data_IF_412028422446
#
_entry.id   IF_412028422446
#
_cell.length_a   1.000
_cell.length_b   1.000
_cell.length_c   1.000
_cell.angle_alpha   90.00
_cell.angle_beta   90.00
_cell.angle_gamma   90.00
#
_symmetry.space_group_name_H-M   'P 1'
#
loop_
_entity.id
_entity.type
_entity.pdbx_description
1 polymer ?
#
# COMPACT_ATOMS: atom_id res chain seq x y z
N UNK A 1 10.31 -15.70 -4.61
CA UNK A 1 10.51 -14.86 -3.42
C UNK A 1 10.96 -15.92 -2.20
N UNK A 2 11.72 -15.59 -1.85
CA UNK A 2 12.59 -16.95 -0.72
C UNK A 2 11.90 -16.29 0.98
N UNK A 3 11.27 -17.47 1.30
CA UNK A 3 10.56 -17.15 2.64
C UNK A 3 12.07 -16.34 3.83
N UNK A 4 11.70 -15.44 4.26
CA UNK A 4 12.47 -14.65 4.89
C UNK A 4 12.95 -15.33 6.40
N UNK A 5 13.75 -15.52 6.86
CA UNK A 5 14.47 -16.37 7.64
C UNK A 5 14.20 -15.59 8.90
N UNK A 6 13.11 -16.67 9.04
CA UNK A 6 11.92 -16.21 10.74
C UNK A 6 13.64 -15.62 11.87
N UNK A 7 13.21 -15.16 12.62
CA UNK A 7 13.91 -14.70 14.05
C UNK A 7 14.47 -15.65 14.95
N UNK A 8 14.21 -16.87 14.36
CA UNK A 8 15.13 -18.06 14.84
C UNK A 8 15.35 -18.85 13.59
N UNK A 9 16.37 -19.18 13.25
CA UNK A 9 16.60 -20.59 12.15
C UNK A 9 15.88 -21.88 12.86
N UNK A 10 14.95 -22.35 12.50
CA UNK A 10 14.74 -23.79 12.71
C UNK A 10 15.26 -24.65 11.44
N UNK A 11 16.65 -25.40 12.64
CA UNK A 11 17.22 -26.50 12.06
C UNK A 11 16.30 -27.72 11.69
N UNK A 12 16.55 -28.79 10.60
CA UNK A 12 16.00 -29.45 9.91
C UNK A 12 15.44 -30.82 11.02
N UNK A 13 14.38 -31.01 10.62
CA UNK A 13 13.59 -32.15 11.94
C UNK A 13 14.53 -33.29 11.48
N UNK A 14 14.91 -33.90 12.40
CA UNK A 14 15.98 -35.32 12.15
C UNK A 14 15.04 -36.44 12.13
N UNK A 15 13.73 -36.26 12.70
CA UNK A 15 12.70 -37.56 12.21
C UNK A 15 11.98 -37.91 11.22
N UNK A 16 12.18 -36.56 10.36
CA UNK A 16 11.06 -36.60 8.88
C UNK A 16 11.60 -37.41 8.14
N UNK A 17 13.01 -37.62 7.87
CA UNK A 17 13.30 -38.56 6.63
C UNK A 17 13.32 -40.08 7.09
N UNK A 18 13.25 -40.41 8.61
CA UNK A 18 13.62 -41.73 8.99
C UNK A 18 11.82 -42.88 9.13
N UNK A 19 12.40 -43.95 8.86
CA UNK A 19 11.40 -44.89 8.33
C UNK A 19 9.87 -44.81 8.96
N UNK A 20 10.04 -44.29 10.22
CA UNK A 20 8.85 -44.01 11.26
C UNK A 20 8.47 -42.89 10.46
N UNK A 21 9.00 -41.66 9.94
CA UNK A 21 8.52 -40.10 9.65
C UNK A 21 8.70 -39.46 11.74
N UNK A 22 8.58 -38.16 11.13
CA UNK A 22 8.20 -36.92 12.17
C UNK A 22 6.79 -37.38 12.94
N UNK A 23 7.04 -37.58 14.03
CA UNK A 23 5.76 -38.21 15.18
C UNK A 23 4.87 -36.66 15.45
N UNK A 24 5.66 -35.31 15.13
CA UNK A 24 4.93 -34.13 15.45
C UNK A 24 3.78 -33.74 14.51
N UNK A 25 3.75 -34.23 13.23
CA UNK A 25 3.08 -34.14 12.45
C UNK A 25 3.11 -32.72 11.73
N UNK A 26 1.88 -31.80 11.71
CA UNK A 26 1.50 -30.43 11.04
C UNK A 26 1.49 -29.66 12.74
N UNK A 27 2.48 -30.28 13.95
CA UNK A 27 2.92 -29.53 15.22
C UNK A 27 4.43 -28.87 15.25
N UNK A 28 5.08 -30.05 13.87
CA UNK A 28 6.40 -29.90 14.13
C UNK A 28 6.45 -28.70 13.97
N UNK A 29 7.97 -28.19 14.97
CA UNK A 29 8.41 -26.81 14.51
C UNK A 29 10.01 -27.09 14.06
N UNK A 30 9.97 -28.06 13.62
CA UNK A 30 11.43 -28.09 12.57
C UNK A 30 11.55 -28.27 11.06
N UNK A 31 12.18 -27.97 10.42
CA UNK A 31 12.10 -27.90 8.69
C UNK A 31 11.57 -29.60 8.35
N UNK A 32 10.67 -29.99 7.45
CA UNK A 32 10.89 -30.62 6.59
C UNK A 32 10.89 -30.69 5.79
N UNK A 33 12.63 -30.70 5.28
CA UNK A 33 12.90 -31.04 3.78
C UNK A 33 14.61 -31.27 3.58
N UNK A 34 15.66 -31.46 2.75
CA UNK A 34 16.61 -32.16 2.52
C UNK A 34 17.55 -30.57 2.03
N UNK A 35 17.96 -30.43 2.64
CA UNK A 35 19.45 -29.57 2.38
C UNK A 35 20.13 -30.00 0.93
N UNK A 36 20.32 -31.08 0.75
CA UNK A 36 21.46 -31.64 -0.02
C UNK A 36 21.17 -31.81 -1.53
N UNK A 37 19.65 -32.42 -1.64
CA UNK A 37 18.68 -33.00 -2.81
C UNK A 37 17.97 -31.76 -3.58
N UNK A 38 17.56 -30.69 -2.76
CA UNK A 38 16.88 -29.39 -3.06
C UNK A 38 17.31 -27.98 -3.35
N UNK A 39 18.13 -28.41 -4.63
CA UNK A 39 18.72 -27.17 -5.72
C UNK A 39 17.11 -26.63 -6.31
N UNK A 40 15.67 -27.31 -6.36
CA UNK A 40 14.46 -26.82 -6.90
C UNK A 40 14.20 -25.31 -5.95
N UNK A 41 13.77 -24.61 -7.11
CA UNK A 41 13.22 -23.52 -6.49
C UNK A 41 12.12 -23.22 -5.92
N UNK A 42 11.94 -24.07 -5.10
CA UNK A 42 10.48 -24.46 -4.33
C UNK A 42 10.57 -24.48 -2.80
N UNK A 43 10.71 -22.85 -2.68
CA UNK A 43 10.82 -22.94 -0.84
C UNK A 43 9.86 -23.11 -0.57
N UNK A 44 8.63 -24.43 -0.78
CA UNK A 44 7.60 -24.71 -0.06
C UNK A 44 8.21 -25.90 0.85
N UNK A 45 9.19 -26.73 0.26
CA UNK A 45 9.86 -27.85 1.15
C UNK A 45 10.26 -27.88 2.37
N UNK A 46 11.28 -26.16 2.39
CA UNK A 46 11.54 -26.00 3.43
C UNK A 46 10.84 -25.13 4.34
N UNK A 47 9.40 -25.79 4.40
CA UNK A 47 8.46 -24.90 5.16
C UNK A 47 8.20 -25.76 6.81
N UNK A 48 7.52 -25.65 7.67
CA UNK A 48 7.43 -26.61 8.57
C UNK A 48 6.26 -26.95 8.73
N UNK A 49 5.65 -28.02 8.66
CA UNK A 49 3.99 -28.93 8.81
C UNK A 49 2.89 -27.53 9.03
N UNK A 50 3.77 -27.47 10.60
CA UNK A 50 3.31 -26.15 11.49
C UNK A 50 2.81 -25.14 10.74
N UNK A 51 4.28 -24.11 10.18
CA UNK A 51 3.69 -22.92 9.25
C UNK A 51 2.48 -23.38 7.78
N UNK A 52 2.50 -24.35 7.67
CA UNK A 52 1.77 -25.09 6.40
C UNK A 52 0.19 -25.04 7.18
N UNK A 53 -0.01 -25.66 7.99
CA UNK A 53 -1.08 -25.56 8.66
C UNK A 53 -1.70 -24.07 9.07
N UNK A 54 -0.91 -23.38 9.43
CA UNK A 54 -1.38 -21.89 10.36
C UNK A 54 -1.64 -21.39 9.78
N UNK A 55 -3.12 -20.40 10.09
CA UNK A 55 -3.77 -19.68 8.82
C UNK A 55 -3.37 -18.47 8.82
N UNK A 56 -3.42 -17.49 7.67
CA UNK A 56 -2.46 -16.64 7.55
C UNK A 56 -2.92 -15.15 7.99
N UNK A 57 -2.57 -14.55 9.31
CA UNK A 57 -3.27 -14.02 10.03
C UNK A 57 -2.93 -12.52 9.01
N UNK A 58 -2.05 -12.02 8.08
CA UNK A 58 -2.42 -10.59 6.69
C UNK A 58 -3.55 -11.35 6.33
N UNK A 59 -3.74 -12.38 5.97
CA UNK A 59 -4.95 -12.59 4.39
C UNK A 59 -6.38 -12.47 5.43
N UNK A 60 -6.16 -13.17 6.94
CA UNK A 60 -7.52 -12.98 7.42
C UNK A 60 -8.03 -11.73 7.83
N UNK A 61 -6.90 -10.66 7.68
CA UNK A 61 -7.06 -9.02 7.94
C UNK A 61 -7.43 -8.37 6.54
N UNK A 62 -7.53 -9.55 5.57
CA UNK A 62 -7.28 -9.15 4.60
C UNK A 62 -6.37 -8.51 3.42
N UNK A 63 -5.14 -8.48 3.96
CA UNK A 63 -4.15 -8.13 3.03
C UNK A 63 -2.78 -8.76 2.59
N UNK A 64 -2.70 -9.75 2.63
CA UNK A 64 -1.63 -11.01 2.50
C UNK A 64 -1.01 -10.53 1.01
N UNK A 65 0.16 -9.70 1.16
CA UNK A 65 1.05 -9.56 0.13
C UNK A 65 1.55 -10.69 -1.19
N UNK A 66 1.55 -12.08 -0.04
CA UNK A 66 1.71 -13.15 -0.95
C UNK A 66 1.28 -13.67 -1.69
N UNK A 67 -0.31 -13.43 -1.81
CA UNK A 67 -1.58 -13.84 -2.32
C UNK A 67 -1.32 -15.42 -2.55
N UNK A 68 -1.64 -16.40 -3.53
CA UNK A 68 -2.01 -17.93 -3.16
C UNK A 68 -0.61 -18.65 -2.77
N UNK A 69 0.83 -17.65 -3.24
CA UNK A 69 1.99 -18.31 -3.04
C UNK A 69 2.60 -17.66 -1.04
N UNK A 70 1.31 -18.01 -0.44
CA UNK A 70 1.89 -17.80 1.02
C UNK A 70 2.30 -18.69 1.85
N UNK A 71 3.22 -18.84 2.27
CA UNK A 71 3.42 -19.88 3.01
C UNK A 71 2.73 -19.95 4.34
N UNK A 72 1.53 -19.32 4.64
CA UNK A 72 0.80 -19.95 5.69
C UNK A 72 -0.49 -20.20 5.09
N UNK A 73 -1.26 -20.64 5.44
CA UNK A 73 -3.01 -21.24 4.92
C UNK A 73 -4.12 -20.15 4.97
N UNK A 74 -4.32 -19.29 3.51
CA UNK A 74 -5.42 -18.44 3.68
C UNK A 74 -6.89 -19.09 3.55
N UNK A 75 -7.68 -18.80 4.43
CA UNK A 75 -8.74 -19.49 4.94
C UNK A 75 -9.75 -18.20 4.82
N UNK A 76 -10.26 -18.05 3.40
CA UNK A 76 -11.27 -17.23 3.14
C UNK A 76 -12.67 -17.11 4.16
N UNK A 77 -12.97 -15.68 4.77
CA UNK A 77 -13.86 -15.51 6.03
C UNK A 77 -15.12 -16.21 5.00
N UNK A 78 -16.32 -16.66 6.12
CA UNK A 78 -17.01 -17.63 5.66
C UNK A 78 -18.26 -16.37 4.91
N UNK A 79 -18.13 -16.47 3.25
CA UNK A 79 -18.99 -16.11 2.86
C UNK A 79 -20.59 -16.81 3.10
N UNK A 80 -21.63 -15.96 3.17
CA UNK A 80 -23.09 -16.63 2.73
C UNK A 80 -23.12 -17.18 1.95
N UNK A 81 -23.31 -18.53 1.76
CA UNK A 81 -23.58 -19.45 0.76
C UNK A 81 -25.08 -19.53 0.26
N UNK A 82 -25.33 -18.05 0.59
CA UNK A 82 -26.68 -17.25 -0.18
C UNK A 82 -26.46 -17.52 -2.19
N UNK A 83 -26.44 -18.62 -2.65
CA UNK A 83 -26.85 -19.07 -4.11
C UNK A 83 -25.16 -18.97 -4.82
N UNK A 84 -24.99 -19.59 -5.28
CA UNK A 84 -23.96 -20.03 -6.47
C UNK A 84 -24.73 -19.44 -7.79
N UNK A 85 -24.68 -18.73 -7.98
CA UNK A 85 -25.24 -17.72 -8.78
C UNK A 85 -23.55 -17.61 -9.45
N UNK A 86 -23.43 -18.37 -10.42
CA UNK A 86 -22.11 -18.59 -11.52
C UNK A 86 -21.47 -17.29 -11.34
N UNK A 87 -20.49 -16.89 -10.63
CA UNK A 87 -19.64 -15.69 -11.30
C UNK A 87 -18.93 -15.67 -12.00
N UNK A 88 -19.21 -15.12 -12.88
CA UNK A 88 -18.65 -15.68 -14.19
C UNK A 88 -16.50 -15.09 -13.58
N UNK A 89 -16.05 -15.91 -13.95
CA UNK A 89 -14.35 -15.58 -13.58
C UNK A 89 -13.81 -14.09 -13.96
N UNK A 90 -14.26 -13.62 -15.15
CA UNK A 90 -14.19 -12.29 -15.39
C UNK A 90 -14.48 -11.01 -14.59
N UNK A 91 -15.27 -10.95 -13.94
CA UNK A 91 -15.40 -10.12 -12.93
C UNK A 91 -14.13 -9.83 -11.68
N UNK A 92 -13.39 -10.82 -11.57
CA UNK A 92 -12.49 -10.54 -10.73
C UNK A 92 -11.40 -10.22 -11.44
N UNK A 93 -10.77 -9.98 -12.41
CA UNK A 93 -9.81 -9.73 -12.99
C UNK A 93 -9.48 -8.22 -13.11
N UNK A 94 -7.72 -7.82 -13.42
CA UNK A 94 -7.52 -5.98 -13.22
C UNK A 94 -7.89 -6.16 -14.41
N UNK A 95 -8.87 -4.58 -14.42
CA UNK A 95 -9.24 -3.86 -15.81
C UNK A 95 -8.27 -3.46 -16.90
N UNK A 96 -6.98 -3.34 -16.06
CA UNK A 96 -5.52 -2.42 -16.67
C UNK A 96 -4.70 -3.92 -17.37
N UNK A 97 -4.70 -4.68 -16.70
CA UNK A 97 -3.65 -5.79 -17.03
C UNK A 97 -4.31 -7.30 -17.91
N UNK A 98 -5.61 -7.20 -17.35
CA UNK A 98 -5.81 -8.36 -17.72
C UNK A 98 -5.42 -9.96 -17.10
N UNK A 99 -4.74 -9.64 -15.63
CA UNK A 99 -4.92 -10.73 -15.09
C UNK A 99 -5.31 -10.86 -13.70
N UNK A 100 -5.56 -12.16 -13.11
CA UNK A 100 -5.95 -12.20 -11.79
C UNK A 100 -5.10 -11.64 -10.60
N UNK A 101 -5.84 -10.40 -9.99
CA UNK A 101 -4.33 -10.09 -8.90
C UNK A 101 -4.45 -10.74 -7.43
N UNK A 102 -2.96 -10.93 -7.51
CA UNK A 102 -2.81 -11.53 -6.18
C UNK A 102 -2.98 -10.85 -4.83
N UNK A 103 -3.09 -9.33 -5.41
CA UNK A 103 -3.34 -7.92 -4.48
C UNK A 103 -3.95 -7.22 -4.86
N UNK A 104 -5.43 -6.78 -4.42
CA UNK A 104 -6.49 -6.02 -4.99
C UNK A 104 -5.74 -4.93 -4.53
N UNK A 105 -6.16 -3.65 -5.41
CA UNK A 105 -5.80 -2.66 -4.63
C UNK A 105 -7.26 -1.35 -4.84
N UNK A 106 -8.08 -1.60 -3.56
CA UNK A 106 -9.33 -1.08 -3.47
C UNK A 106 -9.34 0.69 -3.32
N UNK A 107 -10.13 1.13 -3.90
CA UNK A 107 -10.28 2.80 -3.92
C UNK A 107 -11.50 2.57 -2.96
N UNK A 108 -11.66 3.64 -2.33
CA UNK A 108 -13.03 4.05 -1.26
C UNK A 108 -14.58 4.49 -2.13
N UNK A 109 -14.17 5.00 -3.42
CA UNK A 109 -15.36 5.54 -3.29
C UNK A 109 -15.78 4.82 -4.89
N UNK A 110 -15.46 3.60 -5.12
CA UNK A 110 -16.03 2.48 -6.52
C UNK A 110 -15.32 1.13 -5.79
N UNK A 111 -16.03 0.24 -6.85
CA UNK A 111 -15.80 -0.72 -6.81
C UNK A 111 -14.84 -1.79 -7.80
N UNK A 112 -14.74 -0.76 -8.32
CA UNK A 112 -13.49 -1.34 -9.96
C UNK A 112 -12.47 -2.05 -9.79
N UNK A 113 -12.58 -3.14 -10.33
CA UNK A 113 -10.98 -3.98 -10.04
C UNK A 113 -9.84 -3.98 -10.78
N UNK A 114 -8.57 -3.98 -9.74
CA UNK A 114 -7.21 -3.03 -10.26
C UNK A 114 -6.26 -4.45 -9.26
N UNK A 115 -5.34 -4.66 -9.81
CA UNK A 115 -4.09 -5.50 -9.00
C UNK A 115 -3.82 -3.67 -8.36
N UNK A 116 -2.90 -4.08 -7.21
CA UNK A 116 -2.16 -3.18 -6.71
C UNK A 116 -1.18 -1.96 -7.31
N UNK A 117 -0.12 -3.08 -8.47
CA UNK A 117 0.83 -2.87 -8.96
C UNK A 117 0.84 -1.40 -10.22
N UNK A 118 -0.87 -2.42 -11.01
CA UNK A 118 -1.29 -0.90 -11.81
C UNK A 118 -1.74 0.14 -11.30
N UNK A 119 -2.48 0.04 -9.92
CA UNK A 119 -2.79 1.46 -9.38
C UNK A 119 -1.94 2.20 -8.87
N UNK A 120 -0.80 1.83 -8.84
CA UNK A 120 0.59 2.50 -7.88
C UNK A 120 1.10 2.99 -8.91
N UNK A 121 1.31 2.54 -10.75
CA UNK A 121 1.54 3.19 -11.87
C UNK A 121 0.69 3.82 -12.34
N UNK A 122 -0.55 3.91 -12.01
CA UNK A 122 -1.89 4.55 -12.61
C UNK A 122 -1.33 6.17 -11.34
N UNK A 123 -1.15 5.66 -10.38
CA UNK A 123 -1.06 7.09 -9.12
C UNK A 123 0.88 7.72 -9.43
N UNK A 124 1.50 7.30 -9.90
CA UNK A 124 3.06 7.44 -10.09
C UNK A 124 3.09 9.11 -11.11
N UNK A 125 2.94 10.08 -10.59
CA UNK A 125 2.98 11.68 -11.33
C UNK A 125 4.49 11.15 -11.77
N UNK A 126 5.77 10.46 -11.81
CA UNK A 126 6.68 10.82 -12.53
C UNK A 126 6.42 10.17 -13.95
N UNK A 127 5.94 9.47 -14.51
CA UNK A 127 5.53 8.58 -15.64
C UNK A 127 4.53 9.14 -16.54
N UNK A 128 3.99 10.72 -15.99
CA UNK A 128 2.63 11.12 -16.22
C UNK A 128 2.91 12.62 -17.14
N UNK A 129 2.34 13.25 -18.38
CA UNK A 129 2.41 14.91 -18.55
C UNK A 129 2.09 15.53 -17.58
N UNK A 130 2.75 17.17 -17.80
CA UNK A 130 2.32 17.79 -15.97
C UNK A 130 0.91 18.21 -16.47
N UNK A 131 0.12 18.23 -17.08
CA UNK A 131 -1.48 18.60 -17.27
C UNK A 131 -2.04 17.41 -16.33
N UNK A 132 -1.79 15.98 -16.97
CA UNK A 132 -1.98 14.76 -16.00
C UNK A 132 -1.74 15.25 -14.63
N UNK A 133 -0.90 15.54 -14.26
CA UNK A 133 -0.65 15.64 -12.64
C UNK A 133 -1.06 16.71 -12.57
N UNK A 134 -1.61 17.90 -13.18
CA UNK A 134 -2.34 19.04 -12.80
C UNK A 134 -3.75 18.94 -12.10
N UNK A 135 -4.22 17.71 -13.25
CA UNK A 135 -5.90 17.54 -13.48
C UNK A 135 -6.08 17.02 -12.20
N UNK A 136 -4.69 16.42 -11.25
CA UNK A 136 -5.20 15.23 -10.60
C UNK A 136 -5.90 13.94 -10.76
N UNK A 137 -6.14 13.72 -12.28
CA UNK A 137 -7.11 12.58 -13.05
C UNK A 137 -6.15 11.18 -12.57
N UNK A 138 -4.87 11.22 -12.49
CA UNK A 138 -3.86 10.30 -11.88
C UNK A 138 -4.67 9.53 -10.32
N UNK A 139 -5.01 10.70 -9.51
CA UNK A 139 -5.79 10.24 -7.64
C UNK A 139 -6.67 9.59 -8.06
N UNK A 140 -7.42 9.58 -9.15
CA UNK A 140 -8.69 8.78 -9.05
C UNK A 140 -8.96 7.72 -9.74
N UNK A 141 -10.26 7.06 -9.79
CA UNK A 141 -10.67 5.92 -10.67
C UNK A 141 -10.04 5.86 -11.59
N UNK A 142 -8.94 4.93 -12.55
CA UNK A 142 -9.34 4.83 -14.38
C UNK A 142 -10.09 4.59 -14.70
N UNK A 143 -11.42 3.86 -14.36
CA UNK A 143 -12.44 3.63 -14.97
C UNK A 143 -13.56 4.49 -14.86
N UNK A 144 -13.79 4.98 -13.65
CA UNK A 144 -14.94 5.96 -13.20
C UNK A 144 -14.43 7.04 -13.00
N UNK A 145 -13.75 7.92 -12.68
CA UNK A 145 -13.02 8.89 -11.95
C UNK A 145 -13.34 9.31 -10.68
N UNK A 146 -14.03 8.16 -10.23
CA UNK A 146 -14.10 8.71 -8.48
C UNK A 146 -12.62 9.01 -7.63
N UNK A 147 -12.69 9.93 -7.14
CA UNK A 147 -11.37 10.39 -6.11
C UNK A 147 -11.17 9.17 -5.10
N UNK A 148 -10.07 9.46 -5.16
CA UNK A 148 -9.49 8.37 -4.01
C UNK A 148 -8.13 8.51 -3.21
N UNK A 149 -8.07 8.73 -1.99
CA UNK A 149 -6.96 9.67 -1.33
C UNK A 149 -5.73 8.96 -1.14
N UNK A 150 -5.73 7.21 -1.14
CA UNK A 150 -5.17 6.48 -0.75
C UNK A 150 -5.45 5.11 -1.41
N UNK A 151 -4.62 3.85 -2.00
CA UNK A 151 -4.94 2.29 -2.27
C UNK A 151 -5.14 1.50 -1.13
N UNK A 152 -5.99 0.99 -0.68
CA UNK A 152 -6.18 -0.30 0.12
C UNK A 152 -6.14 -1.60 -0.56
N UNK A 153 -4.50 -2.09 -0.06
CA UNK A 153 -4.18 -3.40 -0.55
C UNK A 153 -5.31 -4.16 0.16
N UNK A 154 -5.71 -5.14 -0.44
CA UNK A 154 -6.67 -6.62 -0.26
C UNK A 154 -6.55 -7.88 -1.04
N UNK A 155 -6.65 -8.91 -0.51
CA UNK A 155 -6.39 -9.91 -1.01
C UNK A 155 -7.54 -10.61 -1.39
N UNK A 156 -9.12 -9.74 -1.01
CA UNK A 156 -10.34 -10.08 -1.96
C UNK A 156 -10.84 -9.20 -2.18
N UNK A 157 -11.62 -9.07 -3.34
CA UNK A 157 -12.66 -8.40 -3.95
C UNK A 157 -13.73 -8.23 -3.44
N UNK A 158 -14.61 -7.21 -3.12
CA UNK A 158 -15.87 -6.63 -2.88
C UNK A 158 -16.80 -5.91 -3.59
N UNK A 159 -17.72 -6.42 -4.37
CA UNK A 159 -18.60 -5.97 -4.89
C UNK A 159 -19.49 -4.63 -4.17
N UNK A 160 -19.67 -3.33 -5.50
CA UNK A 160 -20.41 -2.11 -4.97
C UNK A 160 -21.51 -2.22 -3.60
N UNK A 161 -21.46 -2.20 -2.78
CA UNK A 161 -22.17 -2.09 -1.66
C UNK A 161 -22.02 -3.15 -0.54
N UNK A 162 -21.12 -3.30 -0.75
CA UNK A 162 -20.11 -4.42 0.03
C UNK A 162 -20.01 -3.92 1.27
N UNK A 163 -20.53 -4.14 2.59
CA UNK A 163 -20.06 -3.37 3.77
C UNK A 163 -18.24 -3.90 4.41
N UNK A 164 -18.62 -4.99 3.63
CA UNK A 164 -16.71 -5.86 3.69
C UNK A 164 -15.64 -5.32 3.68
N UNK A 165 -15.88 -4.31 2.63
CA UNK A 165 -15.10 -3.40 1.90
C UNK A 165 -14.85 -2.41 2.76
N UNK A 166 -15.68 -1.51 3.14
CA UNK A 166 -15.81 -0.18 4.17
C UNK A 166 -14.91 -1.07 5.49
N UNK A 167 -14.87 -2.42 6.23
CA UNK A 167 -14.32 -2.79 6.96
C UNK A 167 -12.81 -2.74 7.04
N UNK A 168 -12.31 -3.60 5.27
CA UNK A 168 -11.28 -3.85 5.32
C UNK A 168 -10.28 -2.58 5.14
N UNK A 169 -10.97 -1.65 4.55
CA UNK A 169 -10.67 -0.49 4.72
C UNK A 169 -10.43 0.13 5.85
N UNK A 170 -11.20 0.29 7.06
CA UNK A 170 -10.88 0.33 8.24
C UNK A 170 -9.94 0.11 8.62
N UNK A 171 -9.95 -0.77 8.83
CA UNK A 171 -9.36 -2.40 9.45
C UNK A 171 -7.05 -2.16 8.70
N UNK A 172 -7.30 -1.71 7.68
CA UNK A 172 -6.05 -1.78 6.81
C UNK A 172 -5.52 0.12 7.64
N UNK A 173 -6.51 0.66 7.39
CA UNK A 173 -6.17 2.20 8.37
C UNK A 173 -5.42 2.09 9.50
N UNK A 174 -6.41 1.50 10.31
CA UNK A 174 -5.88 1.36 11.71
C UNK A 174 -5.05 0.28 11.85
N UNK A 175 -4.29 -0.41 11.15
CA UNK A 175 -3.15 -1.14 10.81
C UNK A 175 -1.66 -0.33 10.63
N UNK A 176 -2.15 0.90 9.74
CA UNK A 176 -1.01 1.94 9.27
C UNK A 176 -1.34 2.71 9.98
N UNK A 177 -1.81 3.33 11.40
CA UNK A 177 -2.41 4.75 11.91
C UNK A 177 -1.05 4.02 13.19
N UNK A 178 -0.56 2.61 13.37
CA UNK A 178 0.49 2.47 14.36
C UNK A 178 1.95 2.37 13.76
N UNK A 179 1.81 2.49 12.53
CA UNK A 179 3.12 2.53 11.49
C UNK A 179 3.81 4.53 12.01
N UNK A 180 4.87 4.47 11.94
CA UNK A 180 5.29 5.55 12.25
C UNK A 180 5.64 6.50 10.12
N UNK A 181 5.03 7.51 10.27
CA UNK A 181 5.17 7.92 9.36
C UNK A 181 6.64 8.69 8.17
N UNK A 182 7.01 7.61 7.55
CA UNK A 182 8.46 7.85 6.37
C UNK A 182 8.66 9.40 6.79
N UNK A 183 7.59 10.24 6.27
CA UNK A 183 7.80 11.76 5.77
C UNK A 183 7.83 12.53 7.03
N UNK A 184 7.09 12.45 8.06
CA UNK A 184 7.78 13.11 9.16
C UNK A 184 8.61 12.43 9.74
N UNK A 185 8.97 11.30 9.80
CA UNK A 185 10.29 10.93 10.67
C UNK A 185 11.60 11.57 10.24
N UNK A 186 11.27 11.52 9.25
CA UNK A 186 12.75 12.09 7.81
C UNK A 186 12.98 13.93 8.12
N UNK A 187 11.70 14.19 8.09
CA UNK A 187 11.83 15.97 7.96
C UNK A 187 11.80 16.26 9.57
N UNK A 188 11.73 15.80 10.55
CA UNK A 188 11.00 16.23 11.82
C UNK A 188 12.56 16.92 12.52
N UNK A 189 13.51 16.75 11.96
CA UNK A 189 14.65 16.95 12.39
C UNK A 189 14.76 18.79 12.46
N UNK A 190 14.19 18.86 11.04
CA UNK A 190 14.13 20.72 10.56
C UNK A 190 12.82 21.26 10.74
N UNK A 191 11.80 20.77 9.81
CA UNK A 191 10.81 21.22 10.00
C UNK A 191 10.13 20.07 9.79
N UNK A 192 9.14 19.47 10.22
CA UNK A 192 7.57 18.45 10.54
C UNK A 192 7.29 18.48 8.78
N UNK A 193 7.25 17.53 8.37
CA UNK A 193 6.37 17.77 7.09
C UNK A 193 6.02 16.46 6.62
N UNK A 194 4.89 16.35 6.07
CA UNK A 194 4.17 15.22 5.51
C UNK A 194 3.27 15.72 4.23
N UNK A 195 3.14 15.25 3.17
CA UNK A 195 2.65 15.46 1.98
C UNK A 195 1.27 15.25 1.75
N UNK A 196 0.83 14.41 2.88
CA UNK A 196 -0.63 14.19 3.25
C UNK A 196 -1.23 14.76 4.64
N UNK A 197 -0.29 15.45 5.14
CA UNK A 197 -0.75 16.53 6.05
C UNK A 197 -1.55 15.78 7.34
N UNK A 198 -2.68 16.44 7.22
CA UNK A 198 -4.04 15.77 8.25
C UNK A 198 -4.64 14.48 7.67
N UNK A 199 -4.66 14.39 6.38
CA UNK A 199 -5.29 13.05 5.68
C UNK A 199 -4.06 11.80 5.94
N UNK A 200 -3.27 12.54 6.14
CA UNK A 200 -1.92 11.17 6.95
C UNK A 200 -2.55 9.87 7.70
N UNK A 201 -2.94 8.81 7.44
CA UNK A 201 -3.07 7.44 8.50
C UNK A 201 -1.95 6.94 9.11
N UNK A 202 -0.61 7.36 8.54
CA UNK A 202 0.78 6.90 9.50
C UNK A 202 0.37 7.75 10.42
N UNK A 203 1.24 7.50 11.81
CA UNK A 203 1.64 7.72 12.88
C UNK A 203 2.74 9.23 12.67
N UNK A 204 2.10 10.26 13.18
CA UNK A 204 3.02 11.43 13.24
C UNK A 204 3.47 11.40 15.03
N UNK A 205 4.55 11.25 15.44
CA UNK A 205 4.98 11.55 16.92
C UNK A 205 6.00 12.48 17.14
N UNK A 206 5.74 13.30 18.04
CA UNK A 206 6.94 14.21 18.58
C UNK A 206 7.72 13.47 19.43
N UNK A 207 8.92 14.22 20.18
CA UNK A 207 10.00 13.92 20.96
C UNK A 207 9.00 13.69 22.09
N UNK A 208 8.55 13.98 22.38
CA UNK A 208 7.43 13.82 23.33
C UNK A 208 6.18 12.95 23.70
N UNK A 209 6.46 12.17 22.79
CA UNK A 209 5.66 10.80 22.18
C UNK A 209 3.95 11.22 22.16
N UNK A 210 3.51 12.90 22.29
CA UNK A 210 2.53 13.25 21.60
C UNK A 210 2.46 12.95 20.18
N UNK A 211 1.15 12.59 19.95
CA UNK A 211 0.51 12.97 18.41
C UNK A 211 0.31 14.38 17.48
N UNK A 212 1.46 14.61 16.47
CA UNK A 212 1.34 15.75 15.79
C UNK A 212 0.18 16.01 14.77
N UNK A 213 -0.47 17.11 14.97
CA UNK A 213 -1.34 17.05 13.72
C UNK A 213 -1.18 18.53 13.66
N UNK A 214 -1.07 18.08 12.03
CA UNK A 214 -1.01 19.02 10.79
C UNK A 214 -2.36 19.65 10.64
N UNK A 215 -2.47 21.44 10.47
CA UNK A 215 -3.48 22.39 9.89
C UNK A 215 -3.82 21.90 8.97
N UNK A 216 -3.38 21.61 8.16
CA UNK A 216 -3.44 21.34 6.55
C UNK A 216 -3.71 20.11 5.95
N UNK A 217 -4.38 19.65 5.00
CA UNK A 217 -4.81 18.44 4.45
C UNK A 217 -4.12 18.11 3.17
N UNK A 218 -4.26 17.29 2.40
CA UNK A 218 -3.60 16.99 1.00
C UNK A 218 -3.46 17.58 0.27
N UNK A 219 -4.46 17.85 0.44
CA UNK A 219 -4.97 19.47 -1.04
C UNK A 219 -4.41 20.59 -1.23
N UNK A 220 -4.28 20.85 0.10
CA UNK A 220 -3.96 22.02 0.39
C UNK A 220 -1.74 21.95 0.80
N UNK A 221 -1.54 21.12 1.12
CA UNK A 221 -0.23 20.40 1.16
C UNK A 221 0.76 20.25 -0.13
N UNK A 222 -0.03 19.34 -1.08
CA UNK A 222 0.56 18.73 -2.42
C UNK A 222 0.15 20.04 -3.33
N UNK A 223 -0.46 21.57 -3.38
CA UNK A 223 -0.32 22.70 -4.28
C UNK A 223 0.72 23.44 -4.18
N UNK A 224 1.11 23.15 -3.05
CA UNK A 224 2.65 24.24 -2.74
C UNK A 224 3.76 23.45 -3.15
N UNK A 225 3.80 22.71 -3.02
CA UNK A 225 5.12 21.40 -3.95
C UNK A 225 5.36 21.51 -5.20
N UNK A 226 4.06 22.02 -5.92
CA UNK A 226 3.75 22.19 -7.87
C UNK A 226 4.51 23.51 -7.48
N UNK A 227 4.12 24.54 -7.13
CA UNK A 227 4.14 25.88 -7.01
C UNK A 227 6.28 26.04 -6.70
N UNK A 228 6.56 25.46 -5.14
CA UNK A 228 7.87 25.82 -4.91
C UNK A 228 8.14 24.34 -4.76
N UNK A 229 9.74 23.97 -5.66
CA UNK A 229 10.36 22.95 -5.13
C UNK A 229 11.27 23.05 -4.07
N UNK A 230 11.34 22.33 -3.22
CA UNK A 230 12.00 21.90 -2.01
C UNK A 230 13.12 22.70 -1.74
N UNK A 231 14.08 23.31 -2.40
CA UNK A 231 15.50 23.56 -2.96
C UNK A 231 15.35 24.52 -3.34
N UNK A 232 14.82 25.76 -3.59
CA UNK A 232 15.12 27.11 -4.47
C UNK A 232 13.98 28.45 -3.61
N UNK A 233 14.49 28.32 -2.01
CA UNK A 233 13.55 29.36 -1.72
C UNK A 233 15.41 31.00 -2.03
N UNK A 234 16.00 30.69 -2.27
CA UNK A 234 17.26 31.92 -2.46
C UNK A 234 16.57 32.50 -3.87
N UNK A 235 16.06 32.16 -5.41
CA UNK A 235 16.00 32.73 -6.28
C UNK A 235 14.29 33.78 -6.25
N UNK A 236 13.84 33.89 -5.10
CA UNK A 236 12.85 34.68 -4.86
C UNK A 236 13.07 35.81 -4.19
N UNK A 237 14.31 36.21 -3.61
CA UNK A 237 13.98 37.23 -2.94
C UNK A 237 15.28 37.87 -3.63
N UNK A 238 15.90 37.58 -4.92
CA UNK A 238 16.63 38.12 -5.53
C UNK A 238 15.77 39.20 -6.70
N UNK A 239 14.87 38.95 -6.94
CA UNK A 239 13.56 39.59 -8.17
C UNK A 239 12.55 40.52 -7.70
N UNK A 240 12.63 40.67 -5.77
CA UNK A 240 11.81 41.59 -5.42
C UNK A 240 12.73 42.92 -5.00
N UNK A 241 13.78 42.81 -5.37
CA UNK A 241 14.81 44.18 -5.11
C UNK A 241 15.09 44.68 -6.38
N UNK A 242 14.76 43.87 -7.78
CA UNK A 242 15.35 44.91 -9.03
C UNK A 242 13.84 45.19 -9.90
N UNK A 243 13.14 46.37 -9.16
CA UNK A 243 12.41 46.89 -10.23
C UNK A 243 12.90 48.70 -10.34
N UNK A 244 13.07 48.31 -11.45
CA UNK A 244 13.59 50.55 -11.51
C UNK A 244 12.36 51.29 -11.56
N UNK A 245 12.93 52.12 -11.03
CA UNK A 245 11.36 53.41 -10.65
C UNK A 245 10.73 53.72 -12.02
N UNK A 246 10.18 53.90 -11.95
CA UNK A 246 8.63 54.42 -12.88
C UNK A 246 8.46 55.84 -13.10
N UNK A 247 9.23 56.53 -14.39
CA UNK A 247 9.14 57.91 -14.74
C UNK A 247 7.69 58.24 -14.57
N UNK A 248 6.87 59.02 -14.24
CA UNK A 248 5.84 59.93 -14.13
C UNK A 248 5.74 60.35 -15.63
N UNK A 249 4.94 60.50 -16.22
CA UNK A 249 4.19 61.03 -17.55
C UNK A 249 3.16 61.93 -17.12
N UNK A 250 3.17 62.98 -17.78
CA UNK A 250 2.31 64.38 -17.45
C UNK A 250 0.72 64.20 -18.62
N UNK A 251 0.07 64.72 -17.54
CA UNK A 251 -1.72 64.71 -18.14
C UNK A 251 -1.20 65.52 -18.94
N UNK A 252 -2.13 65.85 -20.28
CA UNK A 252 -2.47 66.86 -21.37
C UNK A 252 -3.81 66.29 -21.41
N UNK A 253 -5.04 67.36 -21.38
CA UNK A 253 -6.53 67.44 -21.88
C UNK A 253 -5.81 67.49 -23.62
N UNK A 254 -6.73 66.87 -24.42
CA UNK A 254 -8.71 67.58 -24.43
C UNK A 254 -9.52 66.27 -24.97
#
# INVERSE_FOLDING_TARGET
MDRPSTSKARGICKYYQTLRGCYAGDKCKFLHGDPKTDKSKDAATRLTPYDQSKTCRYFASGFCKHGDKCWFRHVPPPQPKEIALQVDPIDEVCTICFEKPTLYGLLAGCSHVFCITCLKEWRDPKAKSFDVVQSGVHKKCPMCRTPSKFITPSSLFYKHSDPRKEQTISAYKDSMARLPCRYFVQSKAKKPFCPFGKDCFYQHLNDDGTPYTFVEGADASMRVNIIIPPFDVKLLISRILASPPVSRAPLFRF
#
